data_IF_159265256326
#
_entry.id   IF_159265256326
#
_cell.length_a   1.000
_cell.length_b   1.000
_cell.length_c   1.000
_cell.angle_alpha   90.00
_cell.angle_beta   90.00
_cell.angle_gamma   90.00
#
_symmetry.space_group_name_H-M   'P 1'
#
loop_
_entity.id
_entity.type
_entity.pdbx_description
1 polymer ?
#
# COMPACT_ATOMS: atom_id res chain seq x y z
N UNK A 1 -12.08 17.83 -6.38
CA UNK A 1 -10.95 17.42 -5.88
C UNK A 1 -10.20 18.59 -5.69
N UNK A 2 -9.52 18.72 -4.30
CA UNK A 2 -8.96 19.77 -3.68
C UNK A 2 -7.34 19.50 -3.62
N UNK A 3 -6.85 19.11 -4.70
CA UNK A 3 -5.07 19.02 -4.61
C UNK A 3 -4.26 19.51 -3.72
N UNK A 4 -3.32 19.80 -4.25
CA UNK A 4 -1.96 20.12 -2.95
C UNK A 4 -2.24 20.88 -1.71
N UNK A 5 -2.85 21.50 -1.32
CA UNK A 5 -3.78 22.22 -0.91
C UNK A 5 -4.23 21.38 0.62
N UNK A 6 -4.77 20.71 0.12
CA UNK A 6 -5.35 19.74 0.94
C UNK A 6 -4.44 18.89 1.97
N UNK A 7 -3.10 18.42 1.38
CA UNK A 7 -1.94 18.00 1.77
C UNK A 7 -1.63 18.75 3.10
N UNK A 8 -1.49 19.99 2.58
CA UNK A 8 -0.89 21.00 3.64
C UNK A 8 -1.58 20.80 4.57
N UNK A 9 -3.03 21.08 4.40
CA UNK A 9 -4.09 21.32 5.68
C UNK A 9 -4.34 20.10 6.68
N UNK A 10 -3.98 19.12 6.01
CA UNK A 10 -3.98 17.87 6.72
C UNK A 10 -2.70 17.69 7.88
N UNK A 11 -1.26 18.42 7.01
CA UNK A 11 -0.37 18.11 7.57
C UNK A 11 -0.13 19.33 8.86
N UNK A 12 -0.83 20.41 8.12
CA UNK A 12 -1.16 21.68 9.75
C UNK A 12 -2.07 21.48 11.45
N UNK A 13 -2.40 20.10 10.76
CA UNK A 13 -3.15 19.55 11.84
C UNK A 13 -2.09 18.23 12.73
N UNK A 14 -1.36 17.79 12.19
CA UNK A 14 -0.05 16.84 12.43
C UNK A 14 -0.62 15.76 12.57
N UNK A 15 -1.21 15.38 11.17
CA UNK A 15 -1.30 14.03 10.65
C UNK A 15 -0.04 13.96 9.77
N UNK A 16 -0.05 12.36 9.60
CA UNK A 16 1.10 11.71 8.82
C UNK A 16 0.05 11.43 7.45
N UNK A 17 0.46 11.48 6.44
CA UNK A 17 0.07 11.04 5.15
C UNK A 17 0.53 10.12 4.28
N UNK A 18 -0.14 9.24 4.15
CA UNK A 18 -0.18 8.51 2.98
C UNK A 18 -0.74 8.79 1.59
N UNK A 19 -0.24 9.24 0.95
CA UNK A 19 -0.55 9.66 -0.74
C UNK A 19 -0.44 9.20 -1.33
N UNK A 20 -1.30 8.14 -1.65
CA UNK A 20 -1.97 6.68 -2.65
C UNK A 20 -2.35 7.16 -3.85
N UNK A 21 -1.30 7.58 -4.89
CA UNK A 21 -1.54 7.31 -6.28
C UNK A 21 -1.05 6.79 -7.02
N UNK A 22 -0.51 5.70 -6.33
CA UNK A 22 0.02 4.38 -7.44
C UNK A 22 0.95 4.69 -8.86
N UNK A 23 1.32 5.49 -8.62
CA UNK A 23 2.57 5.81 -10.46
C UNK A 23 2.38 4.75 -10.55
N UNK A 24 2.46 4.46 -12.17
CA UNK A 24 2.53 3.14 -13.40
C UNK A 24 2.83 4.28 -14.88
N UNK A 25 3.98 4.28 -15.38
CA UNK A 25 4.34 5.11 -16.50
C UNK A 25 6.24 4.96 -16.36
N UNK A 26 6.37 4.93 -17.68
CA UNK A 26 7.86 4.78 -17.97
C UNK A 26 8.57 5.48 -16.70
N UNK A 27 9.95 4.84 -16.81
CA UNK A 27 10.81 5.16 -15.32
C UNK A 27 10.99 7.14 -15.35
N UNK A 28 11.37 7.68 -16.60
CA UNK A 28 11.86 9.02 -16.39
C UNK A 28 10.19 9.70 -15.68
N UNK A 29 9.27 9.47 -16.78
CA UNK A 29 7.69 10.12 -16.15
C UNK A 29 7.46 10.07 -14.63
N UNK A 30 7.39 8.76 -14.09
CA UNK A 30 7.13 8.37 -12.62
C UNK A 30 8.74 9.20 -11.91
N UNK A 31 10.00 9.08 -12.05
CA UNK A 31 10.49 10.05 -11.80
C UNK A 31 10.16 11.73 -11.53
N UNK A 32 9.40 12.15 -12.32
CA UNK A 32 9.68 13.49 -12.59
C UNK A 32 8.22 13.57 -11.51
N UNK A 33 7.36 12.63 -11.92
CA UNK A 33 6.12 12.82 -11.08
C UNK A 33 6.36 13.14 -9.05
N UNK A 34 7.72 11.93 -8.94
CA UNK A 34 8.01 11.98 -8.05
C UNK A 34 8.66 12.64 -6.95
N UNK A 35 9.83 13.40 -7.68
CA UNK A 35 10.44 14.71 -8.00
C UNK A 35 9.00 15.77 -7.40
N UNK A 36 7.91 16.04 -7.72
CA UNK A 36 7.08 16.86 -7.74
C UNK A 36 6.82 16.73 -6.05
N UNK A 37 6.27 14.68 -6.13
CA UNK A 37 5.43 14.44 -5.03
C UNK A 37 6.34 15.22 -3.66
N UNK A 38 8.12 14.80 -3.93
CA UNK A 38 9.12 14.96 -2.79
C UNK A 38 8.51 16.60 -2.15
N UNK A 39 8.50 17.43 -2.75
CA UNK A 39 7.99 18.72 -2.60
C UNK A 39 6.77 18.91 -1.43
N UNK A 40 6.03 17.83 -1.39
CA UNK A 40 4.98 17.98 -0.67
C UNK A 40 5.09 17.86 0.78
N UNK A 41 5.98 17.16 1.18
CA UNK A 41 6.25 16.53 2.42
C UNK A 41 5.31 15.25 2.65
N UNK A 42 5.10 14.37 1.87
CA UNK A 42 3.90 13.36 2.86
C UNK A 42 4.81 12.35 3.46
N UNK A 43 4.66 11.74 4.44
CA UNK A 43 5.09 10.33 4.77
C UNK A 43 5.35 9.32 4.15
N UNK A 44 4.32 8.68 3.56
CA UNK A 44 4.33 7.68 2.43
C UNK A 44 3.90 8.09 1.14
N UNK A 45 4.38 7.40 0.16
CA UNK A 45 3.69 7.30 -1.29
C UNK A 45 3.72 5.96 -2.25
N UNK A 46 3.24 5.66 -2.85
CA UNK A 46 3.27 4.20 -3.60
C UNK A 46 3.46 4.36 -5.26
N UNK A 47 3.74 3.44 -5.76
CA UNK A 47 3.90 3.27 -7.44
C UNK A 47 3.47 1.87 -7.65
N UNK A 48 2.95 1.30 -9.04
CA UNK A 48 3.06 -0.08 -9.15
C UNK A 48 3.96 -1.02 -9.39
N UNK A 49 4.34 -2.10 -8.75
CA UNK A 49 5.34 -2.90 -8.78
C UNK A 49 5.59 -3.62 -10.33
N UNK A 50 4.18 -3.97 -10.79
CA UNK A 50 4.17 -3.60 -12.06
C UNK A 50 4.88 -3.63 -13.22
N UNK A 51 5.21 -1.94 -12.83
CA UNK A 51 5.99 -0.99 -13.82
C UNK A 51 7.80 -1.56 -13.94
N UNK A 52 8.06 -2.66 -13.01
CA UNK A 52 8.93 -3.16 -12.86
C UNK A 52 9.67 -2.68 -12.26
N UNK A 53 11.30 -2.85 -12.44
CA UNK A 53 12.18 -2.50 -11.69
C UNK A 53 13.30 -1.25 -11.72
N UNK A 54 13.37 -1.29 -12.73
CA UNK A 54 13.85 0.35 -13.84
C UNK A 54 12.43 1.41 -13.23
N UNK A 55 11.55 1.42 -13.33
CA UNK A 55 10.68 2.25 -12.99
C UNK A 55 10.85 2.63 -11.57
N UNK A 56 10.48 1.44 -10.76
CA UNK A 56 11.09 1.48 -9.13
C UNK A 56 12.28 2.58 -8.79
N UNK A 57 13.03 1.91 -9.18
CA UNK A 57 14.42 2.52 -9.14
C UNK A 57 14.35 4.18 -9.52
N UNK A 58 13.81 4.28 -10.72
CA UNK A 58 13.69 6.04 -10.96
C UNK A 58 12.60 6.64 -9.98
N UNK A 59 11.74 6.18 -9.50
CA UNK A 59 10.77 6.69 -8.38
C UNK A 59 11.61 7.15 -7.62
N UNK A 60 12.18 6.46 -6.75
CA UNK A 60 13.22 6.75 -5.91
C UNK A 60 14.13 7.58 -5.92
N UNK A 61 14.69 7.92 -6.77
CA UNK A 61 16.07 8.49 -7.51
C UNK A 61 15.10 10.20 -7.92
N UNK A 62 13.92 9.76 -8.33
CA UNK A 62 12.76 11.69 -8.01
C UNK A 62 12.69 11.91 -6.86
N UNK A 63 12.57 10.98 -5.69
CA UNK A 63 12.09 11.55 -4.74
C UNK A 63 12.87 12.24 -3.51
N UNK A 64 13.86 11.71 -3.94
CA UNK A 64 15.21 11.66 -3.03
C UNK A 64 15.94 12.83 -3.14
N UNK A 65 15.62 13.79 -4.42
CA UNK A 65 16.40 14.53 -5.08
C UNK A 65 15.55 15.81 -3.88
N UNK A 66 14.91 15.48 -3.50
CA UNK A 66 13.52 16.94 -2.72
C UNK A 66 13.90 16.18 -1.25
N UNK A 67 12.98 14.96 -0.82
CA UNK A 67 12.72 14.20 0.12
C UNK A 67 13.89 12.98 0.64
N UNK A 68 14.44 12.59 2.04
CA UNK A 68 14.86 11.56 1.89
C UNK A 68 13.68 10.77 3.42
N UNK A 69 13.24 11.43 3.74
CA UNK A 69 12.10 10.83 4.98
C UNK A 69 11.08 9.88 4.02
N UNK A 70 10.04 10.68 2.86
CA UNK A 70 9.05 9.81 2.33
C UNK A 70 9.22 8.28 2.61
N UNK A 71 8.62 7.69 2.77
CA UNK A 71 8.87 6.41 2.77
C UNK A 71 8.01 6.01 1.01
N UNK A 72 8.90 5.07 0.39
CA UNK A 72 7.80 4.40 -1.03
C UNK A 72 8.09 3.16 -0.88
N UNK A 73 6.96 2.84 -1.22
CA UNK A 73 6.10 1.23 -1.40
C UNK A 73 5.79 1.19 -2.80
N UNK A 74 5.64 -0.21 -2.99
CA UNK A 74 4.94 -0.80 -4.52
C UNK A 74 3.41 -1.27 -4.28
N UNK A 75 2.48 -0.96 -5.04
CA UNK A 75 1.64 -2.17 -4.88
C UNK A 75 2.11 -3.18 -5.61
N UNK A 76 1.66 -4.80 -5.25
CA UNK A 76 1.99 -6.22 -5.84
C UNK A 76 0.75 -6.32 -6.70
N UNK A 77 -0.22 -7.40 -6.36
CA UNK A 77 -1.52 -7.33 -6.35
C UNK A 77 -2.60 -6.57 -6.19
N UNK A 78 -4.02 -6.67 -6.60
CA UNK A 78 -4.81 -5.70 -6.27
C UNK A 78 -5.86 -7.04 -5.57
N UNK A 79 -5.87 -6.44 -4.47
CA UNK A 79 -6.84 -7.26 -3.48
C UNK A 79 -7.91 -8.07 -3.96
N UNK A 80 -8.58 -7.67 -5.13
CA UNK A 80 -9.91 -7.84 -6.22
C UNK A 80 -9.26 -9.34 -7.04
N UNK A 81 -7.79 -9.20 -7.31
CA UNK A 81 -7.67 -9.95 -8.59
C UNK A 81 -7.75 -11.22 -8.45
N UNK A 82 -7.82 -11.98 -9.02
CA UNK A 82 -8.31 -13.46 -8.87
C UNK A 82 -7.34 -14.17 -9.63
N UNK A 83 -7.24 -15.54 -9.55
CA UNK A 83 -6.21 -16.15 -10.38
C UNK A 83 -6.87 -16.55 -12.22
N UNK A 84 -7.84 -16.60 -12.24
CA UNK A 84 -8.24 -16.52 -14.04
C UNK A 84 -7.87 -14.99 -14.54
N UNK A 85 -8.09 -13.51 -13.67
CA UNK A 85 -7.97 -12.75 -14.39
C UNK A 85 -6.47 -12.70 -14.08
N UNK A 86 -5.21 -12.75 -13.10
CA UNK A 86 -3.72 -13.14 -13.18
C UNK A 86 -3.34 -13.74 -14.67
N UNK A 87 -3.87 -14.98 -14.95
CA UNK A 87 -4.12 -15.41 -15.90
C UNK A 87 -4.23 -15.72 -17.32
N UNK A 88 -5.44 -15.06 -17.60
CA UNK A 88 -6.61 -14.93 -18.56
C UNK A 88 -6.12 -13.28 -18.97
N UNK A 89 -6.17 -12.81 -18.33
CA UNK A 89 -6.01 -10.92 -18.85
C UNK A 89 -4.77 -10.33 -18.46
N UNK A 90 -3.90 -11.05 -17.03
CA UNK A 90 -2.46 -10.29 -17.31
C UNK A 90 -1.15 -11.15 -17.42
N UNK A 91 -1.36 -12.58 -18.64
CA UNK A 91 -0.98 -13.65 -18.83
C UNK A 91 0.08 -13.27 -18.09
N UNK A 92 -0.35 -13.78 -16.63
CA UNK A 92 0.58 -14.48 -15.32
C UNK A 92 0.21 -15.58 -14.89
N UNK A 93 1.28 -16.78 -15.32
CA UNK A 93 0.96 -18.81 -15.48
C UNK A 93 1.22 -18.91 -13.99
N UNK A 94 2.11 -17.57 -12.92
CA UNK A 94 1.98 -18.47 -11.37
C UNK A 94 0.74 -18.23 -11.04
N UNK A 95 1.15 -18.54 -9.60
CA UNK A 95 -0.35 -18.71 -8.30
C UNK A 95 -0.53 -16.83 -7.85
N UNK A 96 -1.06 -16.46 -7.80
CA UNK A 96 -1.07 -15.13 -6.78
C UNK A 96 -0.01 -15.00 -5.90
N UNK A 97 0.34 -15.54 -5.09
CA UNK A 97 0.81 -15.94 -3.60
C UNK A 97 2.39 -15.22 -4.74
N UNK A 98 2.35 -16.43 -5.35
CA UNK A 98 3.97 -16.23 -5.98
C UNK A 98 4.54 -15.08 -6.63
N UNK A 99 3.55 -14.21 -7.94
CA UNK A 99 3.23 -13.27 -8.33
C UNK A 99 3.41 -12.09 -7.39
N UNK A 100 2.81 -11.81 -6.43
CA UNK A 100 3.03 -11.33 -5.26
C UNK A 100 4.44 -10.89 -4.64
N UNK A 101 5.38 -12.48 -4.41
CA UNK A 101 6.29 -12.52 -4.06
C UNK A 101 7.08 -12.16 -4.73
N UNK A 102 7.07 -12.50 -6.04
CA UNK A 102 7.99 -11.98 -7.21
C UNK A 102 8.00 -10.32 -7.34
N UNK A 103 6.87 -9.59 -6.74
CA UNK A 103 6.88 -7.98 -6.95
C UNK A 103 7.17 -7.71 -5.78
N UNK A 104 7.29 -8.22 -4.39
CA UNK A 104 7.80 -7.80 -3.36
C UNK A 104 9.22 -7.82 -3.38
N UNK A 105 9.73 -8.97 -3.64
CA UNK A 105 11.37 -8.94 -4.19
C UNK A 105 11.58 -8.25 -5.19
N UNK A 106 11.56 -7.92 -6.10
CA UNK A 106 11.60 -6.75 -7.14
C UNK A 106 12.06 -5.26 -6.49
N UNK A 107 10.57 -5.12 -5.94
CA UNK A 107 10.01 -3.71 -4.75
C UNK A 107 11.52 -3.78 -3.71
N UNK A 108 11.91 -4.96 -2.96
CA UNK A 108 13.32 -4.68 -2.23
C UNK A 108 14.08 -4.48 -2.97
N UNK A 109 14.67 -5.20 -4.19
CA UNK A 109 15.56 -4.98 -4.97
C UNK A 109 15.89 -3.72 -5.50
N UNK A 110 15.07 -2.89 -5.84
CA UNK A 110 15.05 -1.59 -6.32
C UNK A 110 15.36 -0.86 -5.14
N UNK A 111 15.05 -1.12 -4.04
CA UNK A 111 15.51 -0.50 -2.52
C UNK A 111 14.10 0.08 -2.07
N UNK A 112 12.60 -0.34 -2.37
CA UNK A 112 11.88 0.22 -1.94
C UNK A 112 11.53 -0.09 -0.47
N UNK A 113 10.67 0.67 0.43
CA UNK A 113 10.81 0.81 1.81
C UNK A 113 9.58 -1.09 2.62
N UNK A 114 8.76 -1.21 1.57
CA UNK A 114 8.26 -2.01 1.18
C UNK A 114 6.82 -2.11 0.66
N UNK A 115 5.48 -2.78 0.50
CA UNK A 115 4.67 -3.26 -0.56
C UNK A 115 3.49 -3.17 0.19
N UNK A 116 2.19 -2.56 -0.86
CA UNK A 116 0.69 -2.72 -0.27
C UNK A 116 0.65 -4.26 -1.23
N UNK A 117 -0.01 -5.55 -0.18
CA UNK A 117 -0.21 -6.86 -0.26
C UNK A 117 -1.85 -7.14 0.48
N UNK A 118 -2.44 -8.07 0.04
CA UNK A 118 -3.33 -8.76 1.41
C UNK A 118 -2.65 -9.12 2.18
N UNK A 119 -3.06 -9.26 3.66
CA UNK A 119 -2.96 -9.22 4.71
C UNK A 119 -2.64 -11.06 4.86
N UNK A 120 -3.15 -11.57 4.28
CA UNK A 120 -3.07 -13.77 4.16
C UNK A 120 -1.28 -13.23 3.22
N UNK A 121 -0.88 -12.60 2.87
CA UNK A 121 0.25 -12.85 1.67
C UNK A 121 1.67 -12.13 3.12
N UNK A 122 1.09 -11.52 3.98
CA UNK A 122 2.18 -10.83 5.15
C UNK A 122 2.94 -11.26 5.43
N UNK A 123 2.90 -13.13 6.13
CA UNK A 123 3.64 -13.86 6.80
C UNK A 123 4.38 -14.76 5.50
N UNK A 124 3.86 -14.72 4.24
CA UNK A 124 4.71 -15.15 3.23
C UNK A 124 6.29 -14.06 2.86
N UNK A 125 5.64 -12.97 3.03
CA UNK A 125 6.57 -11.47 2.67
C UNK A 125 7.42 -11.17 4.02
N UNK A 126 7.06 -11.41 4.67
CA UNK A 126 7.92 -11.35 6.23
C UNK A 126 9.27 -12.56 6.33
N UNK A 127 8.79 -14.01 5.68
CA UNK A 127 9.33 -14.58 6.03
C UNK A 127 10.30 -14.84 4.73
N UNK A 128 10.09 -13.98 3.62
CA UNK A 128 11.25 -14.06 2.53
C UNK A 128 11.80 -12.97 2.48
N UNK A 129 11.61 -11.72 2.90
CA UNK A 129 12.24 -10.30 2.77
C UNK A 129 12.10 -9.80 4.22
N UNK A 130 12.19 -10.00 5.24
CA UNK A 130 12.48 -9.68 6.50
C UNK A 130 10.99 -8.90 7.12
N UNK A 131 10.94 -8.84 8.44
CA UNK A 131 9.98 -7.81 9.33
C UNK A 131 10.18 -6.81 9.21
N UNK A 132 11.43 -6.10 8.90
CA UNK A 132 11.54 -4.56 8.28
C UNK A 132 11.00 -4.16 7.53
N UNK A 133 10.21 -5.31 6.14
CA UNK A 133 10.30 -4.33 4.87
C UNK A 133 8.73 -4.17 5.17
N UNK A 134 7.71 -3.40 5.07
CA UNK A 134 6.96 -2.63 5.19
C UNK A 134 5.29 -3.51 4.58
N UNK A 135 4.37 -3.83 5.00
CA UNK A 135 3.64 -4.84 4.69
C UNK A 135 2.12 -3.95 4.64
N UNK A 136 1.45 -2.88 3.67
CA UNK A 136 0.42 -2.43 3.91
C UNK A 136 -0.45 -3.00 3.05
N UNK A 137 -1.67 -3.33 4.13
CA UNK A 137 -2.55 -3.95 3.78
C UNK A 137 -4.04 -3.47 3.62
N UNK A 138 -4.65 -3.20 2.82
CA UNK A 138 -6.20 -2.78 2.70
C UNK A 138 -6.78 -4.37 2.89
N UNK A 139 -7.93 -4.16 2.70
CA UNK A 139 -9.19 -5.93 2.98
C UNK A 139 -9.58 -5.59 4.09
N UNK A 140 -9.29 -4.67 5.02
CA UNK A 140 -9.73 -4.68 6.55
C UNK A 140 -10.97 -4.54 7.02
N UNK A 141 -11.88 -5.59 7.59
CA UNK A 141 -12.72 -5.44 7.87
C UNK A 141 -13.17 -5.98 9.33
N UNK A 142 -13.52 -5.15 10.48
CA UNK A 142 -14.27 -5.23 11.55
C UNK A 142 -14.95 -6.89 11.36
N UNK A 143 -15.54 -6.99 12.97
CA UNK A 143 -16.46 -8.22 12.92
C UNK A 143 -17.91 -7.85 12.25
N UNK A 144 -18.38 -8.49 11.88
CA UNK A 144 -19.61 -7.99 11.04
C UNK A 144 -20.02 -7.06 10.29
N UNK A 145 -19.19 -6.38 9.64
CA UNK A 145 -18.75 -5.62 8.55
C UNK A 145 -19.06 -5.92 7.19
N UNK A 146 -19.69 -5.43 5.94
CA UNK A 146 -19.98 -6.04 5.14
C UNK A 146 -18.79 -6.02 3.74
N UNK A 147 -18.66 -7.31 3.34
CA UNK A 147 -17.51 -7.78 1.99
C UNK A 147 -17.47 -6.65 1.18
N UNK A 148 -18.25 -6.18 0.94
CA UNK A 148 -18.50 -5.49 -0.37
C UNK A 148 -17.64 -6.49 -1.53
N UNK A 149 -16.50 -5.82 -2.61
CA UNK A 149 -15.66 -6.04 -3.52
C UNK A 149 -14.78 -6.56 -3.03
N UNK A 150 -14.44 -6.62 -1.72
CA UNK A 150 -13.28 -7.14 -1.40
C UNK A 150 -13.56 -9.46 -1.25
N UNK A 151 -12.41 -9.74 -2.15
CA UNK A 151 -12.23 -11.12 -1.65
C UNK A 151 -11.69 -11.81 -0.66
N UNK A 152 -10.78 -10.64 -0.63
CA UNK A 152 -9.43 -11.13 0.36
C UNK A 152 -9.29 -10.08 1.78
N UNK A 153 -10.61 -10.59 2.97
CA UNK A 153 -10.39 -9.48 4.30
C UNK A 153 -10.05 -10.43 5.35
N UNK A 154 -9.98 -9.65 6.03
CA UNK A 154 -9.54 -10.35 7.42
C UNK A 154 -9.99 -9.01 8.45
N UNK A 155 -10.25 -9.40 9.66
CA UNK A 155 -10.31 -8.38 10.78
C UNK A 155 -8.83 -7.76 10.88
N UNK A 156 -8.71 -6.65 12.03
CA UNK A 156 -7.57 -5.73 12.25
C UNK A 156 -6.44 -7.08 13.04
N UNK A 157 -6.89 -7.70 14.12
CA UNK A 157 -6.68 -8.49 14.83
C UNK A 157 -5.52 -9.49 13.74
N UNK A 158 -6.73 -9.89 13.21
CA UNK A 158 -6.07 -11.26 12.38
C UNK A 158 -4.54 -10.64 11.45
N UNK A 159 -4.86 -9.29 11.03
CA UNK A 159 -3.61 -8.94 10.03
C UNK A 159 -2.53 -8.66 10.72
N UNK A 160 -2.81 -8.18 12.09
CA UNK A 160 -1.63 -7.69 12.77
C UNK A 160 -1.15 -9.50 13.56
N UNK A 161 -1.88 -10.22 13.71
CA UNK A 161 -1.01 -11.55 14.04
C UNK A 161 -0.54 -12.13 12.44
N UNK A 162 -0.89 -11.89 11.22
CA UNK A 162 -0.18 -12.38 9.94
C UNK A 162 0.77 -11.94 9.55
N UNK A 163 1.27 -10.77 10.49
CA UNK A 163 2.46 -10.20 10.14
C UNK A 163 2.34 -8.24 9.39
N UNK A 164 1.06 -7.42 9.08
CA UNK A 164 0.70 -6.84 8.40
C UNK A 164 1.62 -5.44 9.47
N UNK A 165 2.45 -5.05 8.83
CA UNK A 165 2.83 -3.29 9.60
C UNK A 165 2.03 -2.26 9.28
N UNK A 166 1.51 -2.13 8.65
CA UNK A 166 0.07 -1.15 8.57
C UNK A 166 -1.13 -1.75 8.00
N UNK A 167 -2.27 -1.11 8.37
CA UNK A 167 -3.77 -1.69 7.68
C UNK A 167 -4.38 -0.23 7.05
N UNK A 168 -4.96 -0.69 6.02
CA UNK A 168 -5.93 0.47 5.29
C UNK A 168 -7.30 0.34 5.66
N UNK A 169 -8.14 0.91 6.13
CA UNK A 169 -9.42 0.96 6.51
C UNK A 169 -9.85 1.85 5.39
N UNK A 170 -11.16 1.97 5.20
CA UNK A 170 -11.96 2.73 4.26
C UNK A 170 -13.04 2.52 4.47
N UNK A 171 -14.32 2.12 4.08
CA UNK A 171 -15.64 1.97 3.84
C UNK A 171 -15.87 1.93 5.51
N UNK A 172 -15.28 0.97 6.16
CA UNK A 172 -15.86 0.65 7.60
C UNK A 172 -15.63 1.90 8.56
N UNK A 173 -14.98 2.93 8.45
CA UNK A 173 -14.61 4.11 8.55
C UNK A 173 -15.78 5.25 7.82
N UNK A 174 -15.16 5.30 6.76
CA UNK A 174 -15.90 6.67 6.29
C UNK A 174 -17.40 6.59 5.49
N UNK A 175 -18.04 4.82 5.83
CA UNK A 175 -20.05 4.94 5.43
C UNK A 175 -20.30 4.50 6.61
N UNK A 176 -19.55 4.74 7.89
CA UNK A 176 -20.62 4.40 9.00
C UNK A 176 -20.97 5.86 9.53
N UNK A 177 -22.28 5.69 10.36
CA UNK A 177 -22.99 6.44 11.06
C UNK A 177 -21.65 7.62 11.97
N UNK A 178 -21.19 6.58 12.94
CA UNK A 178 -19.87 7.71 13.50
C UNK A 178 -18.74 7.39 13.23
N UNK A 179 -17.98 7.93 12.26
CA UNK A 179 -16.90 7.68 12.03
C UNK A 179 -15.63 7.82 12.68
N UNK A 180 -16.04 8.47 13.59
CA UNK A 180 -14.91 8.48 14.86
C UNK A 180 -14.74 7.30 15.90
N UNK A 181 -16.14 7.19 16.37
CA UNK A 181 -16.18 6.28 16.81
C UNK A 181 -15.41 4.33 16.16
N UNK A 182 -15.97 4.38 15.17
CA UNK A 182 -15.41 3.35 14.19
C UNK A 182 -14.00 3.36 14.68
N UNK A 183 -13.30 4.68 13.79
CA UNK A 183 -12.20 4.71 13.97
C UNK A 183 -11.24 3.95 15.06
N UNK A 184 -11.96 4.44 16.16
CA UNK A 184 -11.50 4.86 18.05
C UNK A 184 -11.56 2.77 18.00
N UNK A 185 -12.91 2.44 17.55
CA UNK A 185 -12.65 0.71 18.03
C UNK A 185 -11.91 -0.19 17.21
N UNK A 186 -11.73 0.26 15.57
CA UNK A 186 -10.89 -0.13 14.78
C UNK A 186 -9.54 0.06 16.00
N UNK A 187 -8.54 1.03 15.72
CA UNK A 187 -7.42 1.37 16.30
C UNK A 187 -7.21 0.33 17.64
N UNK A 188 -8.20 0.56 18.50
CA UNK A 188 -8.00 -0.25 19.75
C UNK A 188 -7.88 -1.78 18.87
N UNK A 189 -8.62 -2.31 18.18
CA UNK A 189 -8.06 -3.73 17.78
C UNK A 189 -7.13 -4.06 17.06
N UNK A 190 -6.56 -2.71 16.65
CA UNK A 190 -5.42 -3.23 15.65
C UNK A 190 -4.55 -3.14 16.69
N UNK A 191 -4.23 -2.39 17.62
CA UNK A 191 -3.18 -2.37 18.93
C UNK A 191 -3.07 -3.38 19.96
N UNK A 192 -3.98 -4.08 20.48
CA UNK A 192 -4.64 -4.62 21.34
C UNK A 192 -4.29 -4.56 22.64
#
# INVERSE_FOLDING_TARGET
QTGPKLIKSIKDRGHSIFLDLKLHDIPNTVSKAMEGLAKLDVDLVNVHAAGGKAMMEAAIKGLRQHNKHTKIIAVTQLTSTTETQLHEEQNIQTTIEEAVLNYAKLSQQAGLDGVVCSPLEAELITAQLGKDFMKVTPGIRPEGSAQNDQKRITTPEQAKQLGSTHIVVGRPITQSDDPVKSYQIIKESWLG
#
